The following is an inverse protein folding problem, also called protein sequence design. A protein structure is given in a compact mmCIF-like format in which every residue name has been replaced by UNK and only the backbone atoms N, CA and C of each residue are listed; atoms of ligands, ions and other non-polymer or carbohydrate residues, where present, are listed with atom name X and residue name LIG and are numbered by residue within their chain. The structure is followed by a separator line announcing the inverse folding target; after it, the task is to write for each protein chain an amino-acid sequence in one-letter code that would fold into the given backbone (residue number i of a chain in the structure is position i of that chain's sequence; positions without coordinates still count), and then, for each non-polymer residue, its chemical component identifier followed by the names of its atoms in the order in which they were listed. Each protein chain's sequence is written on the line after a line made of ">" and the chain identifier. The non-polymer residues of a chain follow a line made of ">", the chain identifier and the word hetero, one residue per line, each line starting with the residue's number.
data_IF_002666546079
#
_entry.id   IF_002666546079
#
_cell.length_a   1.000
_cell.length_b   1.000
_cell.length_c   1.000
_cell.angle_alpha   90.00
_cell.angle_beta   90.00
_cell.angle_gamma   90.00
#
_symmetry.space_group_name_H-M   'P 1'
#
loop_
_entity.id
_entity.type
_entity.pdbx_description
1 polymer ?
#
# COMPACT_ATOMS: atom_id res chain seq x y z
N UNK A 1 3.21 -33.66 4.76
CA UNK A 1 2.35 -33.18 5.91
C UNK A 1 3.37 -33.01 7.32
N UNK A 2 4.20 -33.98 7.41
CA UNK A 2 4.93 -33.60 8.77
C UNK A 2 6.22 -32.87 8.70
N UNK A 3 6.88 -32.49 7.61
CA UNK A 3 7.56 -31.66 7.06
C UNK A 3 7.27 -30.52 7.34
N UNK A 4 5.85 -29.96 6.95
CA UNK A 4 5.41 -28.48 7.31
C UNK A 4 5.25 -28.34 8.65
N UNK A 5 4.98 -28.87 8.97
CA UNK A 5 4.97 -28.84 10.54
C UNK A 5 6.26 -28.79 11.07
N UNK A 6 6.91 -29.24 11.02
CA UNK A 6 8.49 -29.22 11.29
C UNK A 6 9.33 -27.97 10.96
N UNK A 7 9.10 -27.60 9.84
CA UNK A 7 9.38 -26.03 9.22
C UNK A 7 8.71 -24.87 10.13
N UNK A 8 7.23 -24.95 10.51
CA UNK A 8 6.42 -23.96 10.97
C UNK A 8 6.92 -24.13 12.29
N UNK A 9 7.40 -25.44 13.01
CA UNK A 9 8.34 -25.33 14.26
C UNK A 9 9.08 -25.01 14.51
N UNK A 10 10.51 -24.74 13.53
CA UNK A 10 11.43 -24.59 13.28
C UNK A 10 11.68 -23.02 13.38
N UNK A 11 10.81 -22.51 12.61
CA UNK A 11 10.35 -20.74 12.29
C UNK A 11 9.68 -20.73 13.63
N UNK A 12 9.40 -21.19 14.48
CA UNK A 12 8.33 -20.94 16.04
C UNK A 12 9.50 -20.44 16.73
N UNK A 13 10.53 -22.03 16.54
CA UNK A 13 11.49 -21.61 17.24
C UNK A 13 13.03 -20.78 17.96
N UNK A 14 13.27 -20.80 16.39
CA UNK A 14 14.55 -20.08 16.00
C UNK A 14 14.38 -18.07 16.25
N UNK A 15 13.14 -17.98 16.69
CA UNK A 15 13.05 -16.51 17.20
C UNK A 15 12.60 -16.19 18.17
N UNK A 16 12.91 -16.83 19.57
CA UNK A 16 11.98 -17.35 20.92
C UNK A 16 13.19 -16.66 21.90
N UNK A 17 13.42 -15.67 21.35
CA UNK A 17 14.27 -14.17 22.35
C UNK A 17 13.72 -12.89 22.62
N UNK A 18 12.87 -13.19 23.88
CA UNK A 18 12.26 -12.29 24.24
C UNK A 18 13.22 -10.68 23.95
N UNK A 19 13.97 -10.00 22.84
CA UNK A 19 14.00 -9.07 22.52
C UNK A 19 13.13 -8.01 22.72
N UNK A 20 12.13 -8.01 24.01
CA UNK A 20 11.28 -6.72 24.61
C UNK A 20 11.52 -5.53 23.50
N UNK A 21 9.75 -5.57 23.26
CA UNK A 21 9.53 -4.43 22.05
C UNK A 21 10.33 -3.37 21.80
N UNK A 22 10.94 -3.56 20.94
CA UNK A 22 11.22 -2.35 19.87
C UNK A 22 10.30 -1.90 18.79
N UNK A 23 9.06 -1.95 18.97
CA UNK A 23 8.38 -1.99 18.15
C UNK A 23 7.35 -0.84 17.87
N UNK A 24 7.36 0.24 16.65
CA UNK A 24 6.88 1.39 17.07
C UNK A 24 7.04 2.08 17.92
N UNK A 25 8.02 2.50 17.94
CA UNK A 25 9.10 3.39 18.94
C UNK A 25 9.56 4.75 18.17
N UNK A 26 9.28 5.96 18.37
CA UNK A 26 9.68 7.20 18.07
C UNK A 26 11.53 6.30 17.41
N UNK A 27 11.73 7.41 16.12
CA UNK A 27 12.47 7.02 16.02
C UNK A 27 12.71 5.50 14.59
N UNK A 28 11.63 4.55 14.59
CA UNK A 28 11.66 3.49 13.76
C UNK A 28 11.18 4.12 12.16
N UNK A 29 11.87 3.46 11.28
CA UNK A 29 11.36 3.46 9.85
C UNK A 29 11.24 1.70 9.35
N UNK A 30 10.43 2.59 8.32
CA UNK A 30 10.67 0.93 7.52
C UNK A 30 9.90 1.14 6.14
N UNK A 31 10.43 0.17 5.64
CA UNK A 31 10.29 -0.15 4.16
C UNK A 31 9.29 -1.18 3.63
N UNK A 32 8.17 -0.68 3.05
CA UNK A 32 6.93 -1.84 2.93
C UNK A 32 6.86 -1.86 1.23
N UNK A 33 6.34 -3.56 0.63
CA UNK A 33 6.50 -3.18 -0.49
C UNK A 33 4.71 -4.34 -0.54
N UNK A 34 4.06 -3.90 -1.17
CA UNK A 34 2.52 -4.24 -1.33
C UNK A 34 2.41 -4.73 -2.58
N UNK A 35 1.13 -5.59 -3.13
CA UNK A 35 0.71 -6.32 -3.75
C UNK A 35 -0.87 -5.65 -3.49
N UNK A 36 -1.53 -5.26 -4.37
CA UNK A 36 -3.62 -4.95 -3.84
C UNK A 36 -3.98 -5.20 -5.08
N UNK A 37 -5.31 -4.98 -5.11
CA UNK A 37 -6.12 -4.71 -6.13
C UNK A 37 -7.03 -3.03 -6.30
N UNK A 38 -7.34 -2.56 -6.93
CA UNK A 38 -8.57 -1.05 -7.05
C UNK A 38 -9.82 -2.03 -7.42
N UNK A 39 -10.60 -0.96 -7.80
CA UNK A 39 -11.85 -1.45 -8.41
C UNK A 39 -11.48 -1.59 -9.87
N UNK A 40 -10.34 -1.34 -10.91
CA UNK A 40 -10.52 -1.13 -12.02
C UNK A 40 -9.34 -2.26 -12.34
N UNK A 41 -8.49 -2.70 -11.19
CA UNK A 41 -7.10 -3.27 -11.71
C UNK A 41 -6.26 -4.09 -10.76
N UNK A 42 -5.29 -4.20 -10.86
CA UNK A 42 -3.81 -4.52 -10.18
C UNK A 42 -3.21 -3.41 -9.97
N UNK A 43 -2.64 -3.58 -8.68
CA UNK A 43 -1.37 -2.75 -8.43
C UNK A 43 -0.28 -2.99 -7.30
N UNK A 44 0.73 -2.48 -7.64
CA UNK A 44 2.25 -2.62 -6.81
C UNK A 44 2.26 -1.69 -6.01
N UNK A 45 2.88 -1.46 -5.02
CA UNK A 45 3.41 -0.24 -3.96
C UNK A 45 4.18 -0.30 -3.33
N UNK A 46 5.41 0.79 -3.15
CA UNK A 46 6.69 1.23 -2.48
C UNK A 46 6.14 2.50 -1.32
N UNK A 47 6.52 2.25 -0.01
CA UNK A 47 6.08 2.43 1.03
C UNK A 47 7.24 2.77 1.76
N UNK A 48 7.81 4.20 2.22
CA UNK A 48 8.38 4.10 3.46
C UNK A 48 7.11 4.88 4.57
N UNK A 49 7.56 4.40 6.28
CA UNK A 49 6.81 4.78 6.78
C UNK A 49 7.85 5.33 8.03
N UNK A 50 7.53 6.28 8.64
CA UNK A 50 8.74 6.80 10.14
C UNK A 50 7.58 7.26 10.96
N UNK A 51 8.15 6.59 12.16
CA UNK A 51 7.21 6.79 13.77
C UNK A 51 7.77 8.23 14.19
N UNK A 52 6.63 8.84 14.03
CA UNK A 52 6.71 10.53 14.24
C UNK A 52 6.59 10.48 16.09
N UNK A 53 5.63 9.55 16.58
CA UNK A 53 5.59 8.89 18.16
C UNK A 53 5.53 7.72 18.19
N UNK A 54 5.73 7.06 19.01
CA UNK A 54 4.92 5.79 19.66
C UNK A 54 3.68 5.41 18.82
N UNK A 55 2.66 6.23 18.46
CA UNK A 55 1.20 5.40 18.72
C UNK A 55 1.00 6.93 16.89
N UNK A 56 2.00 7.33 16.15
CA UNK A 56 2.06 7.97 15.25
C UNK A 56 2.73 8.02 14.24
N UNK A 57 2.53 7.17 12.99
CA UNK A 57 3.83 7.43 11.49
C UNK A 57 2.89 8.43 10.38
N UNK A 58 4.17 8.28 9.75
CA UNK A 58 3.99 9.28 8.51
C UNK A 58 4.25 8.25 7.62
N UNK A 59 3.42 8.03 6.63
CA UNK A 59 3.93 6.97 5.62
C UNK A 59 3.43 7.91 4.24
N UNK A 60 4.94 7.77 3.60
CA UNK A 60 4.93 8.32 2.19
C UNK A 60 4.82 6.67 0.83
N UNK A 61 4.02 6.80 0.47
CA UNK A 61 4.57 5.39 -0.84
C UNK A 61 4.43 6.03 -2.39
N UNK A 62 4.58 5.21 -3.33
CA UNK A 62 4.40 5.52 -4.73
C UNK A 62 4.16 3.81 -5.11
N UNK A 63 3.06 4.39 -5.93
CA UNK A 63 2.15 2.84 -6.75
C UNK A 63 2.36 2.91 -8.45
N UNK A 64 2.32 1.51 -8.48
CA UNK A 64 1.96 1.56 -10.43
C UNK A 64 0.59 0.51 -10.12
N UNK A 65 -0.57 1.36 -11.00
CA UNK A 65 -1.55 0.35 -11.27
C UNK A 65 -1.94 0.01 -12.63
N UNK A 66 -2.07 -1.35 -12.71
CA UNK A 66 -2.39 -1.39 -14.18
C UNK A 66 -3.64 -2.14 -14.30
N UNK A 67 -4.70 -2.06 -15.19
CA UNK A 67 -5.64 -2.96 -16.00
C UNK A 67 -6.23 -2.41 -17.22
N UNK A 68 -7.72 -2.71 -17.35
CA UNK A 68 -8.19 -2.63 -18.80
C UNK A 68 -9.76 -2.00 -18.54
N UNK A 69 -9.69 -1.05 -19.10
CA UNK A 69 -11.18 -0.09 -19.23
C UNK A 69 -11.85 -0.53 -20.22
N UNK A 70 -13.48 -0.73 -20.04
CA UNK A 70 -14.55 -1.18 -21.25
C UNK A 70 -14.15 -0.08 -22.14
N UNK A 71 -13.95 -0.37 -23.35
CA UNK A 71 -14.15 0.89 -24.53
C UNK A 71 -12.34 1.92 -24.79
N UNK A 72 -11.71 2.02 -23.93
CA UNK A 72 -10.21 2.20 -23.12
C UNK A 72 -9.35 1.44 -23.83
N UNK A 73 -9.67 0.39 -23.37
CA UNK A 73 -8.45 -0.58 -23.65
C UNK A 73 -7.02 -0.68 -22.12
N UNK A 74 -6.38 -0.63 -22.57
CA UNK A 74 -5.30 -1.09 -21.37
C UNK A 74 -4.79 0.29 -20.83
N UNK A 75 -4.83 0.52 -19.38
CA UNK A 75 -4.70 1.69 -18.73
C UNK A 75 -3.58 1.25 -17.41
N UNK A 76 -2.47 2.36 -17.32
CA UNK A 76 -1.50 2.53 -16.55
C UNK A 76 -1.54 3.86 -15.52
N UNK A 77 -1.60 3.81 -14.06
CA UNK A 77 -1.69 5.26 -13.70
C UNK A 77 -0.41 4.66 -12.57
N UNK A 78 0.23 6.01 -12.40
CA UNK A 78 1.15 6.20 -10.87
C UNK A 78 0.62 7.19 -10.31
N UNK A 79 0.75 6.91 -9.27
CA UNK A 79 0.59 7.73 -8.10
C UNK A 79 1.47 7.93 -6.98
N UNK A 80 1.43 9.11 -6.06
CA UNK A 80 2.29 9.22 -4.48
C UNK A 80 0.78 9.51 -4.07
N UNK A 81 1.54 8.96 -2.65
CA UNK A 81 0.75 9.06 -1.78
C UNK A 81 1.37 9.67 0.04
N UNK A 82 0.80 10.21 0.82
CA UNK A 82 1.44 10.70 1.97
C UNK A 82 0.30 10.63 2.89
N UNK A 83 0.16 9.81 3.61
CA UNK A 83 -0.65 9.47 4.38
C UNK A 83 -0.27 9.59 6.53
N UNK A 84 -0.88 10.44 7.44
CA UNK A 84 -0.85 9.90 8.81
C UNK A 84 -1.30 8.75 9.28
N UNK A 85 -1.06 7.84 9.94
CA UNK A 85 -1.18 6.85 10.43
C UNK A 85 -1.01 6.38 12.04
N UNK A 86 -2.24 7.68 12.61
CA UNK A 86 -2.82 7.17 14.43
C UNK A 86 -2.64 5.51 14.44
N UNK A 87 -2.32 5.04 15.39
CA UNK A 87 -2.63 3.58 15.84
C UNK A 87 -3.99 4.14 16.46
N UNK A 88 -4.43 2.80 16.10
CA UNK A 88 -6.32 3.07 16.49
C UNK A 88 -6.01 2.13 18.17
N UNK A 89 -5.50 0.63 17.83
CA UNK A 89 -5.64 -0.41 19.22
C UNK A 89 -4.49 -1.13 18.42
N UNK A 90 -3.90 -2.20 19.70
CA UNK A 90 -2.84 -3.05 19.34
C UNK A 90 -3.64 -4.31 20.19
N UNK A 91 -3.05 -5.52 19.63
CA UNK A 91 -3.65 -6.83 20.51
C UNK A 91 -1.71 -7.15 20.70
N UNK A 92 -1.72 -6.71 22.32
CA UNK A 92 -0.16 -7.65 22.20
C UNK A 92 0.75 -6.50 21.71
N UNK A 93 1.93 -7.42 21.32
CA UNK A 93 3.07 -6.99 20.56
C UNK A 93 3.00 -7.36 19.13
N UNK A 94 2.09 -8.25 18.62
CA UNK A 94 1.85 -8.79 17.80
C UNK A 94 1.22 -7.96 16.37
N UNK A 95 -0.33 -7.35 16.64
CA UNK A 95 -0.95 -6.91 16.21
C UNK A 95 -1.37 -5.44 15.74
N UNK A 96 -0.58 -4.02 15.44
CA UNK A 96 -1.34 -3.02 15.29
C UNK A 96 -1.93 -2.75 14.03
N UNK A 97 -2.65 -1.73 14.55
CA UNK A 97 -4.06 -1.39 13.56
C UNK A 97 -4.07 0.03 13.53
N UNK A 98 -4.03 0.57 12.44
CA UNK A 98 -3.77 2.63 12.07
C UNK A 98 -5.24 2.43 11.26
N UNK A 99 -5.38 4.06 11.86
CA UNK A 99 -6.19 4.33 10.74
C UNK A 99 -4.91 5.14 9.58
N UNK A 100 -5.65 5.11 8.92
CA UNK A 100 -4.70 6.14 7.87
C UNK A 100 -5.61 7.08 7.13
N UNK A 101 -4.81 8.60 7.20
CA UNK A 101 -5.56 9.63 6.58
C UNK A 101 -4.24 10.45 6.48
N UNK A 102 -4.71 11.00 4.99
CA UNK A 102 -4.22 12.04 3.90
C UNK A 102 -4.68 12.33 2.48
N UNK A 103 -3.31 12.29 1.81
CA UNK A 103 -4.19 12.37 0.33
C UNK A 103 -3.59 11.45 -0.61
N UNK A 104 -3.49 11.56 -2.25
CA UNK A 104 -2.60 11.16 -2.90
C UNK A 104 -2.72 12.38 -4.47
N UNK A 105 -1.51 11.81 -5.18
CA UNK A 105 -1.80 12.79 -6.09
C UNK A 105 -0.65 11.74 -7.40
N UNK A 106 -1.26 11.54 -8.82
CA UNK A 106 -1.74 10.36 -9.81
C UNK A 106 -1.85 11.37 -11.05
N UNK A 107 -0.86 10.00 -12.02
CA UNK A 107 -1.14 10.51 -13.40
C UNK A 107 -1.47 8.80 -13.79
N UNK A 108 -2.46 9.50 -14.94
CA UNK A 108 -3.51 8.30 -15.60
C UNK A 108 -2.98 8.36 -16.95
N UNK A 109 -2.82 7.13 -17.59
CA UNK A 109 -2.70 7.06 -18.88
C UNK A 109 -3.73 5.64 -19.68
N UNK A 110 -4.18 5.89 -20.35
CA UNK A 110 -5.35 4.58 -21.33
C UNK A 110 -4.29 4.61 -22.45
N UNK A 111 -4.91 3.37 -23.39
CA UNK A 111 -4.13 3.43 -24.46
C UNK A 111 -2.54 2.94 -24.64
N UNK A 112 -2.12 2.26 -23.91
CA UNK A 112 -0.84 1.51 -23.29
C UNK A 112 -0.40 0.45 -24.34
N UNK A 113 -1.37 -0.40 -24.11
CA UNK A 113 -1.25 -1.40 -25.94
C UNK A 113 -2.03 -1.88 -27.55
N UNK A 114 -2.54 -0.48 -27.58
CA UNK A 114 -3.66 -0.42 -28.85
C UNK A 114 -3.16 -1.49 -29.47
N UNK A 115 -3.42 -2.18 -29.74
CA UNK A 115 -3.14 -2.69 -31.38
C UNK A 115 -3.79 -2.31 -32.85
N UNK A 116 -4.21 -1.16 -32.67
CA UNK A 116 -4.41 -0.32 -33.83
C UNK A 116 -3.76 1.11 -33.67
N UNK A 117 -2.93 1.39 -35.12
CA UNK A 117 -2.43 2.44 -35.42
C UNK A 117 -3.28 3.59 -34.69
N UNK A 118 -3.01 4.29 -33.59
CA UNK A 118 -3.63 6.17 -33.27
C UNK A 118 -3.95 6.60 -34.84
N UNK A 119 -5.32 7.04 -34.92
CA UNK A 119 -4.81 8.30 -35.51
C UNK A 119 -4.07 9.31 -35.37
N UNK A 120 -3.98 10.06 -36.41
CA UNK A 120 -2.17 10.99 -36.36
C UNK A 120 -2.89 11.44 -35.61
N UNK A 121 -3.69 11.74 -34.87
CA UNK A 121 -4.58 13.49 -33.92
C UNK A 121 -4.55 12.57 -32.61
N UNK A 122 -4.77 11.42 -32.38
CA UNK A 122 -5.48 10.80 -31.32
C UNK A 122 -4.46 11.18 -30.42
N UNK A 123 -5.25 12.12 -29.48
CA UNK A 123 -4.21 12.20 -28.15
C UNK A 123 -4.80 11.30 -27.18
N UNK A 124 -4.07 10.34 -26.55
CA UNK A 124 -4.39 9.62 -25.47
C UNK A 124 -4.87 9.83 -24.46
N UNK A 125 -5.68 9.92 -23.65
CA UNK A 125 -6.14 10.93 -22.52
C UNK A 125 -4.88 10.50 -21.34
N UNK A 126 -4.87 11.69 -21.43
CA UNK A 126 -3.48 11.80 -19.89
C UNK A 126 -4.12 12.47 -18.97
N UNK A 127 -4.00 12.50 -17.51
CA UNK A 127 -4.99 13.18 -16.59
C UNK A 127 -4.07 12.85 -15.32
N UNK A 128 -3.86 14.55 -14.86
CA UNK A 128 -3.50 14.32 -13.28
C UNK A 128 -4.57 14.39 -12.71
N UNK A 129 -4.61 13.57 -11.40
CA UNK A 129 -5.63 13.61 -10.66
C UNK A 129 -4.78 13.36 -8.85
N UNK A 130 -5.87 14.58 -7.96
CA UNK A 130 -5.42 14.30 -6.70
C UNK A 130 -6.42 14.39 -6.03
N UNK A 131 -6.42 13.66 -4.42
CA UNK A 131 -7.21 13.86 -3.40
C UNK A 131 -7.02 13.45 -2.24
N UNK A 132 -8.12 13.69 -1.44
CA UNK A 132 -7.89 12.97 0.08
C UNK A 132 -8.70 11.83 -0.11
N UNK A 133 -8.18 10.36 1.08
CA UNK A 133 -7.94 9.17 1.25
C UNK A 133 -7.72 9.04 2.48
N UNK A 134 -8.82 8.37 3.16
CA UNK A 134 -9.11 7.25 4.35
C UNK A 134 -8.44 5.84 4.06
N UNK A 135 -8.24 5.53 5.48
CA UNK A 135 -8.51 3.74 5.39
C UNK A 135 -7.92 3.18 6.81
N UNK A 136 -7.74 1.75 6.77
CA UNK A 136 -6.84 1.45 7.15
C UNK A 136 -5.85 0.42 7.30
N UNK A 137 -4.94 0.39 7.68
CA UNK A 137 -3.74 -0.75 7.57
C UNK A 137 -3.56 -1.54 9.00
N UNK A 138 -3.31 -2.62 8.91
CA UNK A 138 -2.85 -3.81 9.69
C UNK A 138 -1.45 -4.45 9.69
N UNK A 139 -1.00 -4.29 10.85
CA UNK A 139 0.58 -5.02 10.58
C UNK A 139 0.43 -6.28 11.71
N UNK A 140 1.01 -7.34 11.21
CA UNK A 140 1.10 -8.52 12.02
C UNK A 140 2.37 -9.00 12.12
N UNK A 141 3.39 -8.84 13.27
CA UNK A 141 4.51 -8.73 13.63
C UNK A 141 5.30 -10.31 13.59
N UNK A 142 6.44 -10.44 12.44
CA UNK A 142 6.21 -12.04 12.46
C UNK A 142 7.65 -12.48 13.39
N UNK A 143 8.15 -11.03 13.61
CA UNK A 143 9.50 -10.37 14.35
C UNK A 143 10.02 -9.25 14.68
N UNK A 144 10.76 -8.74 15.05
CA UNK A 144 11.38 -7.69 15.36
C UNK A 144 11.55 -6.91 14.29
N UNK A 145 12.00 -7.22 12.76
CA UNK A 145 12.32 -6.55 11.94
C UNK A 145 11.46 -7.08 10.65
N UNK A 146 10.60 -7.72 10.95
CA UNK A 146 9.38 -7.66 9.84
C UNK A 146 7.65 -8.16 10.02
N UNK A 147 7.26 -7.20 9.44
CA UNK A 147 5.76 -7.30 9.71
C UNK A 147 4.70 -8.00 8.19
N UNK A 148 4.16 -8.88 8.67
CA UNK A 148 2.88 -8.78 7.25
C UNK A 148 2.14 -7.41 7.23
N UNK A 149 1.33 -6.84 5.99
CA UNK A 149 0.91 -5.34 6.02
C UNK A 149 -0.09 -5.94 5.36
N UNK A 150 -1.57 -5.34 5.68
CA UNK A 150 -2.87 -5.19 5.15
C UNK A 150 -3.36 -4.27 4.83
N UNK A 151 -3.84 -3.74 4.15
CA UNK A 151 -4.18 -1.88 3.62
C UNK A 151 -5.51 -2.32 3.00
N UNK A 152 -6.46 -1.05 3.80
CA UNK A 152 -7.35 -0.96 2.80
C UNK A 152 -7.70 0.85 2.69
N UNK A 153 -7.49 1.21 1.67
CA UNK A 153 -8.11 2.75 1.12
C UNK A 153 -9.50 2.94 0.46
N UNK A 154 -9.76 4.50 0.62
CA UNK A 154 -11.20 4.84 -0.01
C UNK A 154 -10.58 6.26 -0.33
N UNK A 155 -11.07 7.12 -1.31
CA UNK A 155 -10.57 8.07 -1.26
C UNK A 155 -11.11 8.88 -2.68
N UNK A 156 -11.27 10.14 -2.62
CA UNK A 156 -12.16 11.24 -4.02
C UNK A 156 -10.68 11.77 -4.19
N UNK A 157 -11.16 11.44 -5.98
CA UNK A 157 -10.28 12.43 -6.66
C UNK A 157 -10.89 13.82 -7.51
N UNK A 158 -10.49 14.59 -7.64
CA UNK A 158 -10.66 15.80 -8.10
C UNK A 158 -9.38 15.66 -9.67
N UNK A 159 -10.44 16.86 -10.26
CA UNK A 159 -9.67 16.93 -11.82
C UNK A 159 -9.83 15.99 -12.74
N UNK A 160 -10.99 15.11 -12.98
CA UNK A 160 -12.05 14.50 -13.74
C UNK A 160 -11.34 13.02 -13.82
N UNK A 161 -10.99 12.67 -12.69
CA UNK A 161 -10.26 10.94 -12.82
C UNK A 161 -10.81 10.25 -14.58
N UNK A 162 -9.79 9.89 -15.32
CA UNK A 162 -9.84 8.77 -16.31
C UNK A 162 -10.64 7.26 -15.78
N UNK A 163 -10.13 6.82 -14.52
CA UNK A 163 -10.03 5.37 -13.95
C UNK A 163 -11.60 5.51 -12.91
N UNK A 164 -11.67 6.25 -11.98
CA UNK A 164 -12.65 6.14 -11.07
C UNK A 164 -12.48 7.50 -10.08
N UNK A 165 -13.70 7.87 -9.90
CA UNK A 165 -13.92 9.16 -9.03
C UNK A 165 -13.64 8.87 -7.52
N UNK A 166 -14.07 7.91 -6.74
CA UNK A 166 -13.87 7.07 -5.77
C UNK A 166 -13.26 5.98 -5.40
N UNK A 167 -12.08 5.86 -5.72
CA UNK A 167 -11.15 4.63 -5.92
C UNK A 167 -10.79 4.40 -4.84
N UNK A 168 -11.03 3.09 -4.85
CA UNK A 168 -10.66 2.20 -3.61
C UNK A 168 -9.28 1.12 -3.78
N UNK A 169 -8.45 1.03 -2.57
CA UNK A 169 -7.73 0.41 -3.14
C UNK A 169 -7.22 -1.21 -1.85
N UNK A 170 -7.21 -2.23 -1.99
CA UNK A 170 -6.98 -3.50 -0.72
C UNK A 170 -5.84 -3.91 -1.03
N UNK A 171 -4.56 -4.17 -0.41
CA UNK A 171 -3.56 -4.87 -0.50
C UNK A 171 -2.97 -5.79 0.43
N UNK A 172 -2.22 -6.38 0.08
CA UNK A 172 -1.26 -7.01 1.58
C UNK A 172 0.14 -7.25 0.94
N UNK A 173 1.19 -7.05 1.92
CA UNK A 173 2.73 -7.14 1.84
C UNK A 173 3.31 -7.11 2.63
N UNK A 174 4.94 -7.00 2.64
CA UNK A 174 5.79 -7.58 3.72
C UNK A 174 6.59 -5.75 3.71
N UNK A 175 6.67 -5.64 4.96
CA UNK A 175 7.80 -4.61 6.21
C UNK A 175 8.79 -4.64 6.90
N UNK A 176 9.70 -4.57 6.35
CA UNK A 176 10.92 -4.11 7.08
C UNK A 176 11.39 -2.81 7.55
N UNK A 177 11.46 -3.31 8.92
CA UNK A 177 11.85 -2.21 10.01
C UNK A 177 13.21 -2.34 10.54
N UNK A 178 13.62 -0.57 11.03
CA UNK A 178 14.58 -0.40 11.02
C UNK A 178 14.65 1.21 11.88
N UNK A 179 15.92 1.39 12.49
CA UNK A 179 16.54 2.94 13.23
C UNK A 179 16.88 3.50 12.45
#
# INVERSE_FOLDING_TARGET
>A
MKNILLVALLLAGAGAVPAFAQRHVQHMASWGAHRGRSEQGDYYELSYTSMLTNRLALRASGLRETGTLSGRGDYASYAGRVLLAPQLFRLGEVVYVHLLLGAGAGYERTGEHGTGEPATDAQQPQRFTYGPQAGAEADVFLGNRFSLVATATKGYLFNNPLLDQWPGYASAGLRYHFR
#
